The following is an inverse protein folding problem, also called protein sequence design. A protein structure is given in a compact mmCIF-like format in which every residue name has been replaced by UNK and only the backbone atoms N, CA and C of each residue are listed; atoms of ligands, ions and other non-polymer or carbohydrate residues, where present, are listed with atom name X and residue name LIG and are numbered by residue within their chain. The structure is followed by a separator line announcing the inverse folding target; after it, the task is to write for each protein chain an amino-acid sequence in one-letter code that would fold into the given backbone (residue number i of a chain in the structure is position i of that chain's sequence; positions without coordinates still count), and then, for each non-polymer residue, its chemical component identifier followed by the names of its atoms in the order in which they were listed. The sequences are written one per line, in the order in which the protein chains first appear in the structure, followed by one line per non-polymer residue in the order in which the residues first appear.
data_IF_959861184072
#
_entry.id   IF_959861184072
#
_cell.length_a   1.000
_cell.length_b   1.000
_cell.length_c   1.000
_cell.angle_alpha   90.00
_cell.angle_beta   90.00
_cell.angle_gamma   90.00
#
_symmetry.space_group_name_H-M   'P 1'
#
loop_
_entity.id
_entity.type
_entity.pdbx_description
1 polymer ?
#
# COMPACT_ATOMS: atom_id res chain seq x y z
N UNK A 1 -0.65 -4.40 10.90
CA UNK A 1 -0.63 -3.24 10.08
C UNK A 1 -0.12 -2.23 11.23
N UNK A 2 1.31 -1.48 10.91
CA UNK A 2 1.86 -0.21 11.55
C UNK A 2 1.35 0.85 10.72
N UNK A 3 0.56 1.04 10.07
CA UNK A 3 0.10 2.16 9.03
C UNK A 3 -1.63 2.35 9.29
N UNK A 4 -1.76 3.19 8.69
CA UNK A 4 -3.22 3.74 8.53
C UNK A 4 -3.16 4.36 7.55
N UNK A 5 -3.85 4.18 6.28
CA UNK A 5 -4.75 4.95 5.29
C UNK A 5 -5.27 6.09 5.51
N UNK A 6 -4.94 7.25 5.14
CA UNK A 6 -5.15 8.74 5.19
C UNK A 6 -6.32 8.79 3.90
N UNK A 7 -5.86 8.30 2.88
CA UNK A 7 -6.56 8.62 1.67
C UNK A 7 -6.66 7.52 0.75
N UNK A 8 -7.95 7.16 0.64
CA UNK A 8 -8.30 6.36 0.04
C UNK A 8 -8.47 6.41 -1.87
N UNK A 9 -7.70 4.99 -2.18
CA UNK A 9 -7.33 5.31 -3.80
C UNK A 9 -8.86 6.15 -4.95
N UNK A 10 -8.39 6.97 -5.58
CA UNK A 10 -9.43 7.90 -6.29
C UNK A 10 -10.48 6.52 -7.10
N UNK A 11 -9.58 5.70 -8.06
CA UNK A 11 -10.10 5.05 -8.89
C UNK A 11 -9.55 3.61 -8.59
N UNK A 12 -10.45 2.29 -9.18
CA UNK A 12 -10.27 1.04 -9.08
C UNK A 12 -9.11 0.52 -10.20
N UNK A 13 -8.24 -0.86 -9.94
CA UNK A 13 -7.54 -1.16 -10.62
C UNK A 13 -7.92 -1.83 -11.40
N UNK A 14 -9.21 -2.26 -11.86
CA UNK A 14 -10.09 -2.81 -12.93
C UNK A 14 -11.42 -1.73 -12.66
N UNK A 15 -11.58 -1.10 -14.29
CA UNK A 15 -12.95 -0.45 -14.63
C UNK A 15 -13.97 -1.55 -14.42
N UNK A 16 -15.29 -1.28 -14.44
CA UNK A 16 -16.03 -1.74 -14.23
C UNK A 16 -16.89 -2.29 -15.78
N UNK A 17 -15.72 -1.34 -17.17
CA UNK A 17 -16.02 -2.12 -18.09
C UNK A 17 -15.31 -3.29 -18.59
N UNK A 18 -14.33 -3.21 -17.88
CA UNK A 18 -13.12 -4.40 -17.62
C UNK A 18 -13.45 -5.61 -16.94
N UNK A 19 -14.43 -5.57 -16.00
CA UNK A 19 -14.97 -6.34 -15.04
C UNK A 19 -16.49 -6.99 -15.48
N UNK A 20 -17.24 -6.64 -16.51
CA UNK A 20 -18.12 -6.70 -17.16
C UNK A 20 -17.80 -7.83 -18.62
N UNK A 21 -16.89 -7.38 -19.22
CA UNK A 21 -15.94 -7.67 -20.41
C UNK A 21 -15.65 -8.77 -20.22
N UNK A 22 -15.05 -8.96 -18.92
CA UNK A 22 -14.50 -10.58 -18.35
C UNK A 22 -15.13 -11.49 -18.01
N UNK A 23 -16.74 -10.81 -17.33
CA UNK A 23 -17.46 -11.49 -16.62
C UNK A 23 -18.93 -11.95 -17.90
N UNK A 24 -18.54 -11.44 -18.96
CA UNK A 24 -20.02 -11.62 -20.32
C UNK A 24 -21.08 -11.13 -19.75
N UNK A 25 -21.44 -9.81 -18.94
CA UNK A 25 -22.44 -9.31 -18.03
C UNK A 25 -22.70 -8.18 -19.43
N UNK A 26 -23.77 -7.93 -19.93
CA UNK A 26 -24.12 -6.97 -20.58
C UNK A 26 -25.11 -5.96 -20.34
N UNK A 27 -25.88 -6.27 -19.17
CA UNK A 27 -27.15 -5.73 -18.50
C UNK A 27 -26.53 -5.23 -17.36
N UNK A 28 -26.97 -4.11 -16.74
CA UNK A 28 -26.57 -3.17 -15.87
C UNK A 28 -27.18 -3.18 -14.36
N UNK A 29 -28.23 -4.64 -14.09
CA UNK A 29 -28.59 -5.00 -12.96
C UNK A 29 -27.77 -5.29 -11.81
N UNK A 30 -26.52 -5.92 -12.55
CA UNK A 30 -25.58 -6.09 -11.58
C UNK A 30 -24.03 -5.48 -11.53
N UNK A 31 -24.70 -3.91 -12.05
CA UNK A 31 -23.44 -3.05 -11.80
C UNK A 31 -22.48 -2.67 -10.27
N UNK A 32 -23.65 -2.73 -9.57
CA UNK A 32 -23.21 -2.05 -8.24
C UNK A 32 -22.76 -3.65 -7.68
N UNK A 33 -22.84 -4.92 -7.92
CA UNK A 33 -22.50 -5.68 -7.30
C UNK A 33 -21.16 -5.75 -8.00
N UNK A 34 -20.84 -5.53 -9.22
CA UNK A 34 -19.62 -6.07 -9.72
C UNK A 34 -18.57 -5.20 -9.44
N UNK A 35 -19.06 -3.86 -8.97
CA UNK A 35 -18.36 -2.65 -8.48
C UNK A 35 -18.03 -2.92 -7.26
N UNK A 36 -18.83 -3.46 -6.18
CA UNK A 36 -18.13 -3.96 -5.02
C UNK A 36 -17.28 -4.85 -4.64
N UNK A 37 -17.31 -6.04 -5.72
CA UNK A 37 -16.70 -7.64 -6.17
C UNK A 37 -15.46 -6.85 -6.43
N UNK A 38 -14.88 -5.40 -7.59
CA UNK A 38 -13.47 -5.10 -7.68
C UNK A 38 -13.26 -4.71 -6.80
N UNK A 39 -13.55 -3.55 -5.44
CA UNK A 39 -13.26 -3.41 -4.41
C UNK A 39 -12.23 -4.30 -3.94
N UNK A 40 -13.56 -5.46 -3.36
CA UNK A 40 -12.82 -6.40 -2.74
C UNK A 40 -11.78 -7.43 -3.34
N UNK A 41 -11.78 -8.09 -4.60
CA UNK A 41 -10.56 -8.23 -5.03
C UNK A 41 -9.56 -7.39 -5.18
N UNK A 42 -9.56 -6.29 -5.13
CA UNK A 42 -8.40 -5.07 -4.60
C UNK A 42 -7.58 -4.93 -3.24
N UNK A 43 -8.93 -5.25 -2.29
CA UNK A 43 -8.34 -5.58 -0.78
C UNK A 43 -7.63 -6.47 -0.91
N UNK A 44 -8.30 -7.68 -1.33
CA UNK A 44 -7.87 -8.94 -0.70
C UNK A 44 -5.98 -9.18 -1.58
N UNK A 45 -6.36 -8.60 -2.58
CA UNK A 45 -4.77 -8.87 -3.29
C UNK A 45 -4.01 -7.64 -2.72
N UNK A 46 -4.54 -6.74 -1.91
CA UNK A 46 -3.60 -5.54 -1.79
C UNK A 46 -2.93 -6.15 -0.25
N UNK A 47 -3.93 -6.93 0.75
CA UNK A 47 -3.78 -7.77 1.98
C UNK A 47 -2.91 -9.06 1.54
N UNK A 48 -3.11 -9.90 0.49
CA UNK A 48 -2.35 -10.75 0.01
C UNK A 48 -0.43 -10.58 -0.22
N UNK A 49 -0.93 -8.92 -0.98
CA UNK A 49 0.60 -8.66 -1.49
C UNK A 49 1.52 -7.98 -0.18
N UNK A 50 0.72 -7.80 1.25
CA UNK A 50 1.28 -6.25 1.21
C UNK A 50 2.00 -5.18 0.72
N UNK A 51 1.11 -4.67 -0.89
CA UNK A 51 1.01 -3.34 -1.22
C UNK A 51 -0.16 -2.82 -1.83
N UNK A 52 -0.02 -1.60 -1.97
CA UNK A 52 -0.98 -0.83 -2.24
C UNK A 52 -0.90 -0.49 -3.82
N UNK A 53 -2.42 -1.24 -4.95
CA UNK A 53 -2.19 -1.00 -6.03
C UNK A 53 -2.41 0.08 -6.21
N UNK A 54 -3.31 1.07 -6.10
CA UNK A 54 -3.61 2.75 -6.60
C UNK A 54 -3.08 3.48 -5.61
N UNK A 55 -2.88 4.81 -6.27
CA UNK A 55 -2.15 5.73 -5.36
C UNK A 55 -3.07 5.70 -3.94
N UNK A 56 -2.35 5.94 -2.56
CA UNK A 56 -2.93 6.57 -1.62
C UNK A 56 -2.01 6.37 -0.79
N UNK A 57 -2.63 7.81 0.28
CA UNK A 57 -1.51 8.33 1.52
C UNK A 57 -2.05 7.29 2.81
N UNK A 58 -0.55 7.49 3.13
CA UNK A 58 -0.19 6.37 4.29
C UNK A 58 0.29 7.49 5.86
N UNK A 59 -0.48 7.74 7.04
CA UNK A 59 0.75 7.51 8.23
C UNK A 59 1.02 5.99 8.77
N UNK A 60 2.35 6.58 9.01
CA UNK A 60 2.97 5.48 10.08
C UNK A 60 3.64 5.82 10.97
N UNK A 61 3.55 5.48 12.15
CA UNK A 61 4.01 6.34 13.51
C UNK A 61 5.09 5.13 14.00
N UNK A 62 6.15 5.66 14.42
CA UNK A 62 7.44 4.71 15.24
C UNK A 62 7.68 5.58 16.98
N UNK A 63 8.35 4.96 17.35
CA UNK A 63 8.33 5.54 19.03
C UNK A 63 9.85 6.10 18.80
N UNK A 64 10.75 6.62 18.04
CA UNK A 64 11.68 7.19 17.75
C UNK A 64 12.09 7.21 16.81
N UNK A 65 13.52 7.76 16.03
CA UNK A 65 13.97 7.54 15.19
C UNK A 65 15.40 6.36 15.12
N UNK A 66 15.67 5.78 14.76
CA UNK A 66 16.54 5.07 14.25
C UNK A 66 17.91 5.54 14.78
N UNK A 67 18.65 4.68 15.54
CA UNK A 67 20.16 4.94 15.84
C UNK A 67 20.72 4.62 14.95
N UNK A 68 22.61 4.58 15.41
CA UNK A 68 23.75 3.42 14.15
C UNK A 68 23.13 2.23 14.05
N UNK A 69 22.52 1.77 15.63
CA UNK A 69 22.61 0.12 15.73
C UNK A 69 21.57 -0.07 14.91
N UNK A 70 20.68 0.71 14.23
CA UNK A 70 19.39 0.03 13.01
C UNK A 70 19.70 0.72 11.58
N UNK A 71 20.79 0.73 11.16
CA UNK A 71 21.81 1.52 9.79
C UNK A 71 21.06 2.51 9.80
N UNK A 72 20.56 3.62 10.56
CA UNK A 72 19.80 5.00 10.53
C UNK A 72 18.80 5.30 9.46
N UNK A 73 18.30 3.71 9.11
CA UNK A 73 17.04 3.74 8.04
C UNK A 73 15.65 3.69 8.62
N UNK A 74 14.77 4.28 8.51
CA UNK A 74 13.42 3.74 8.33
C UNK A 74 12.58 2.91 7.66
N UNK A 75 12.12 1.80 7.78
CA UNK A 75 11.28 0.94 6.73
C UNK A 75 10.26 1.41 6.75
N UNK A 76 9.51 1.28 5.55
CA UNK A 76 7.90 2.05 5.40
C UNK A 76 7.53 0.38 5.14
N UNK A 77 6.39 0.63 5.78
CA UNK A 77 5.29 -0.61 5.91
C UNK A 77 4.59 -0.98 4.91
N UNK A 78 4.15 0.06 3.97
CA UNK A 78 2.98 0.08 2.61
C UNK A 78 4.16 0.35 2.12
N UNK A 79 3.63 -0.14 0.70
CA UNK A 79 4.33 0.22 -0.17
C UNK A 79 3.61 -0.24 -1.79
N UNK A 80 4.40 -0.28 -3.08
CA UNK A 80 5.61 0.46 -3.31
C UNK A 80 5.39 1.90 -3.04
N UNK A 81 6.31 2.64 -2.41
CA UNK A 81 6.04 4.21 -2.19
C UNK A 81 6.77 4.98 -3.25
N UNK A 82 5.89 6.36 -3.83
CA UNK A 82 5.71 7.21 -4.83
C UNK A 82 6.50 8.36 -4.27
N UNK A 83 6.60 8.87 -2.88
CA UNK A 83 7.36 10.20 -2.43
C UNK A 83 6.94 10.05 -0.62
N UNK A 84 7.29 10.79 -0.23
CA UNK A 84 6.97 11.29 1.27
C UNK A 84 6.64 12.43 1.49
N UNK A 85 5.06 12.65 2.17
CA UNK A 85 4.49 13.94 2.25
C UNK A 85 5.00 14.56 2.82
N UNK A 86 5.50 14.18 4.56
CA UNK A 86 6.28 14.88 5.51
C UNK A 86 6.62 13.62 6.64
N UNK A 87 7.47 14.38 7.42
CA UNK A 87 7.58 13.86 8.61
C UNK A 87 7.84 14.47 9.76
N UNK A 88 6.74 14.28 10.80
CA UNK A 88 6.75 15.60 11.77
C UNK A 88 7.39 14.57 13.12
N UNK A 89 7.95 15.41 13.73
CA UNK A 89 8.28 14.16 15.47
C UNK A 89 7.98 15.39 16.34
N UNK A 90 7.73 14.67 17.55
CA UNK A 90 7.65 15.65 18.58
C UNK A 90 9.31 15.65 19.14
N UNK A 91 9.67 17.16 20.00
CA UNK A 91 10.52 17.58 20.55
C UNK A 91 10.90 16.98 22.01
N UNK A 92 11.57 17.19 22.61
CA UNK A 92 11.58 17.04 24.10
C UNK A 92 11.12 17.88 24.88
N UNK A 93 10.92 19.24 24.39
CA UNK A 93 9.66 19.77 24.97
C UNK A 93 8.14 19.85 24.15
N UNK A 94 7.82 18.76 24.14
CA UNK A 94 6.77 17.93 23.69
C UNK A 94 5.43 18.50 22.01
N UNK A 95 6.74 19.43 21.50
CA UNK A 95 5.75 20.29 19.99
C UNK A 95 6.18 19.29 19.00
N UNK A 96 5.42 19.77 18.18
CA UNK A 96 5.40 19.22 17.33
C UNK A 96 6.07 19.60 16.09
N UNK A 97 7.13 19.00 15.65
CA UNK A 97 8.69 19.81 14.76
C UNK A 97 8.24 19.04 13.16
N UNK A 98 8.38 19.65 12.34
CA UNK A 98 8.90 19.24 11.00
C UNK A 98 10.04 19.07 10.24
N UNK A 99 10.42 17.77 9.76
CA UNK A 99 11.73 17.44 9.59
C UNK A 99 11.67 18.30 7.89
N UNK A 100 13.01 18.73 7.80
CA UNK A 100 13.00 19.34 6.44
C UNK A 100 13.17 18.46 5.55
N UNK A 101 13.05 18.42 4.21
CA UNK A 101 13.37 17.22 3.34
C UNK A 101 14.61 16.96 2.70
N UNK A 102 15.63 18.20 3.15
CA UNK A 102 16.73 18.50 2.76
C UNK A 102 17.94 17.70 3.82
N UNK A 103 16.73 16.96 4.71
CA UNK A 103 17.75 16.39 5.92
C UNK A 103 17.65 14.68 5.76
N UNK A 104 16.66 14.08 4.56
CA UNK A 104 16.69 12.93 4.43
C UNK A 104 16.71 12.60 2.99
N UNK A 105 17.02 11.33 2.50
CA UNK A 105 16.47 11.09 1.29
C UNK A 105 15.54 9.42 1.46
N UNK A 106 14.69 9.11 -0.08
CA UNK A 106 14.31 7.88 0.17
C UNK A 106 14.34 6.95 -0.97
N UNK A 107 14.77 6.12 0.34
CA UNK A 107 15.32 4.87 -1.15
C UNK A 107 14.21 3.82 -1.72
N UNK A 108 14.14 3.73 -2.97
CA UNK A 108 12.92 2.99 -3.22
C UNK A 108 13.24 1.95 -4.59
N UNK A 109 14.83 1.59 -4.41
CA UNK A 109 15.48 0.60 -5.16
C UNK A 109 15.82 -0.74 -3.97
N UNK A 110 15.80 -0.65 -2.73
CA UNK A 110 15.73 -1.89 -2.04
C UNK A 110 14.03 -3.00 -2.14
N UNK A 111 14.47 -4.19 -1.69
CA UNK A 111 13.26 -4.27 -1.58
C UNK A 111 12.09 -3.98 -0.50
N UNK A 112 12.98 -3.56 0.38
CA UNK A 112 11.85 -2.53 1.63
C UNK A 112 12.40 -1.14 1.22
N UNK A 113 11.58 -0.27 0.79
CA UNK A 113 11.49 1.21 0.87
C UNK A 113 11.92 1.24 1.91
N UNK A 114 12.56 2.52 2.12
CA UNK A 114 12.77 3.27 3.58
C UNK A 114 13.39 4.46 3.15
N UNK A 115 13.50 4.90 4.35
CA UNK A 115 14.03 6.79 4.58
C UNK A 115 15.34 6.61 5.63
N UNK A 116 16.26 7.55 5.04
CA UNK A 116 17.41 7.45 6.00
C UNK A 116 18.15 8.96 5.95
N UNK A 117 18.49 9.65 7.12
CA UNK A 117 19.50 10.85 6.95
C UNK A 117 20.59 10.66 6.02
N UNK A 118 20.17 12.18 5.07
CA UNK A 118 21.64 12.31 4.17
C UNK A 118 22.70 11.87 4.95
N UNK A 119 23.82 12.27 4.16
CA UNK A 119 25.12 12.19 4.51
C UNK A 119 25.29 13.52 5.72
N UNK A 120 25.84 13.48 6.51
CA UNK A 120 26.29 14.52 7.81
C UNK A 120 25.15 15.22 8.36
N UNK A 121 23.89 14.40 7.86
CA UNK A 121 22.55 14.84 9.05
C UNK A 121 22.75 13.56 9.64
N UNK A 122 22.71 13.75 11.42
CA UNK A 122 22.01 13.34 12.34
C UNK A 122 20.48 13.46 12.42
N UNK A 123 19.45 12.05 12.96
CA UNK A 123 18.24 12.13 12.99
C UNK A 123 18.42 12.96 14.08
N UNK A 124 17.12 13.81 14.43
CA UNK A 124 16.79 14.74 15.75
C UNK A 124 16.03 13.59 16.87
N UNK A 125 16.31 14.28 17.88
CA UNK A 125 15.94 13.57 19.11
C UNK A 125 14.42 13.61 19.56
N UNK A 126 13.85 12.64 19.40
CA UNK A 126 12.47 12.65 19.53
C UNK A 126 12.33 12.50 21.21
N UNK A 127 11.13 13.22 21.20
CA UNK A 127 10.62 12.34 23.25
C UNK A 127 10.46 11.30 23.40
N UNK A 128 10.31 10.74 24.51
CA UNK A 128 10.43 9.47 24.91
C UNK A 128 9.26 9.07 24.83
N UNK A 129 8.38 9.17 24.16
CA UNK A 129 6.62 8.52 23.99
C UNK A 129 6.43 7.72 23.12
N UNK A 130 5.36 7.34 22.90
CA UNK A 130 5.01 6.29 21.95
C UNK A 130 4.44 6.80 20.99
N UNK A 131 4.69 6.49 19.40
CA UNK A 131 4.36 7.52 18.23
C UNK A 131 4.91 8.96 18.21
N UNK A 132 5.93 8.91 18.54
CA UNK A 132 6.71 10.28 18.77
C UNK A 132 6.70 10.66 17.43
N UNK A 133 6.94 9.82 16.18
CA UNK A 133 7.18 10.59 15.30
C UNK A 133 6.56 9.64 14.20
N UNK A 134 5.97 10.99 13.68
CA UNK A 134 4.93 10.12 12.00
C UNK A 134 5.36 10.81 10.93
N UNK A 135 4.98 9.93 10.00
CA UNK A 135 5.42 9.76 8.19
C UNK A 135 4.05 9.54 7.99
N UNK A 136 4.15 10.87 7.19
CA UNK A 136 2.68 10.57 6.00
C UNK A 136 3.69 10.47 4.64
N UNK A 137 3.19 9.40 3.93
CA UNK A 137 4.08 9.46 2.77
C UNK A 137 2.66 8.14 1.38
N UNK A 138 2.73 8.91 0.18
CA UNK A 138 2.18 8.37 -0.60
C UNK A 138 2.76 6.82 -1.55
N UNK A 139 1.83 6.03 -1.70
CA UNK A 139 2.08 4.49 -1.97
C UNK A 139 1.56 4.43 -3.00
N UNK A 140 1.52 3.13 -3.69
CA UNK A 140 0.89 2.44 -5.36
C UNK A 140 1.64 2.56 -6.38
N UNK A 141 1.03 1.70 -7.44
CA UNK A 141 1.89 1.83 -8.81
C UNK A 141 1.81 2.82 -9.58
N UNK A 142 0.45 3.84 -9.27
CA UNK A 142 -0.06 4.95 -9.48
C UNK A 142 -1.34 5.54 -9.88
N UNK A 143 -1.74 6.79 -10.26
CA UNK A 143 -2.77 7.11 -10.07
C UNK A 143 -3.94 6.32 -10.79
N UNK A 144 -4.01 5.86 -11.79
CA UNK A 144 -4.33 5.40 -13.02
C UNK A 144 -4.55 3.59 -13.08
N UNK A 145 -5.74 2.76 -13.37
CA UNK A 145 -5.53 1.31 -13.95
C UNK A 145 -4.90 1.25 -14.03
N UNK A 146 -3.82 1.68 -15.72
CA UNK A 146 -3.25 1.35 -16.38
C UNK A 146 -1.40 0.94 -15.45
N UNK A 147 -1.79 1.71 -14.39
CA UNK A 147 0.01 1.73 -13.68
C UNK A 147 0.11 0.11 -12.94
N UNK A 148 -1.33 -0.44 -12.77
CA UNK A 148 -1.16 -1.61 -11.94
C UNK A 148 -0.89 -2.89 -12.72
N UNK A 149 0.24 -4.07 -12.37
CA UNK A 149 0.84 -5.09 -13.30
C UNK A 149 -0.13 -5.83 -13.89
N UNK A 150 -0.30 -5.90 -14.98
CA UNK A 150 -1.59 -7.05 -15.93
C UNK A 150 -1.55 -8.10 -14.96
N UNK A 151 -0.79 -8.55 -14.78
CA UNK A 151 -0.87 -10.07 -14.09
C UNK A 151 -1.57 -9.69 -12.27
N UNK A 152 -1.19 -8.80 -11.54
CA UNK A 152 -2.14 -8.66 -10.88
C UNK A 152 -3.49 -8.07 -11.17
N UNK A 153 -4.15 -7.27 -11.97
CA UNK A 153 -5.35 -7.29 -12.53
C UNK A 153 -6.04 -8.55 -13.13
N UNK A 154 -4.92 -9.69 -13.72
CA UNK A 154 -5.77 -10.72 -13.92
C UNK A 154 -5.83 -11.78 -12.33
N UNK A 155 -5.39 -11.91 -11.78
CA UNK A 155 -5.70 -12.35 -10.64
C UNK A 155 -6.88 -11.91 -9.69
N UNK A 156 -7.07 -10.61 -10.11
CA UNK A 156 -7.94 -9.97 -9.40
C UNK A 156 -9.63 -10.26 -10.62
N UNK A 157 -9.49 -10.38 -11.93
CA UNK A 157 -10.53 -10.70 -12.52
C UNK A 157 -10.96 -12.31 -12.20
N UNK A 158 -9.76 -12.92 -12.10
CA UNK A 158 -9.73 -14.30 -11.73
C UNK A 158 -10.67 -14.37 -10.26
N UNK A 159 -10.64 -13.87 -9.32
CA UNK A 159 -10.97 -13.69 -8.03
C UNK A 159 -12.39 -13.01 -7.85
N UNK A 160 -12.66 -12.11 -9.01
CA UNK A 160 -13.99 -11.36 -9.25
C UNK A 160 -15.01 -12.43 -9.95
N UNK A 161 -14.49 -13.04 -11.15
CA UNK A 161 -15.33 -14.33 -11.66
C UNK A 161 -15.87 -15.67 -10.69
N UNK A 162 -14.68 -15.78 -9.71
CA UNK A 162 -15.05 -16.86 -8.59
C UNK A 162 -15.99 -16.49 -7.53
N UNK A 163 -16.07 -15.12 -6.87
CA UNK A 163 -17.13 -14.62 -6.29
C UNK A 163 -18.24 -14.41 -6.88
N UNK A 164 -18.57 -13.82 -8.44
CA UNK A 164 -19.68 -13.72 -8.90
C UNK A 164 -20.66 -15.07 -9.21
N UNK A 165 -19.58 -15.71 -9.94
CA UNK A 165 -20.29 -17.37 -9.90
C UNK A 165 -20.90 -17.96 -8.73
N UNK A 166 -19.70 -17.88 -7.89
CA UNK A 166 -20.01 -18.54 -6.24
C UNK A 166 -20.81 -17.66 -5.20
N UNK A 167 -22.16 -17.20 -5.19
CA UNK A 167 -22.24 -15.87 -4.39
C UNK A 167 -22.57 -16.53 -2.87
N UNK A 168 -23.03 -18.15 -2.34
CA UNK A 168 -22.49 -19.01 -1.27
C UNK A 168 -21.77 -19.21 -0.91
N UNK A 169 -21.04 -18.77 0.41
CA UNK A 169 -19.87 -18.94 0.66
C UNK A 169 -19.09 -20.67 1.14
N UNK A 170 -19.10 -21.10 -0.09
CA UNK A 170 -18.24 -22.38 0.01
C UNK A 170 -16.71 -22.59 -0.23
N UNK A 171 -15.80 -21.28 -0.30
CA UNK A 171 -14.56 -21.40 -0.73
C UNK A 171 -13.91 -20.70 0.42
N UNK A 172 -13.29 -21.10 1.12
CA UNK A 172 -12.21 -20.67 2.26
C UNK A 172 -11.08 -19.88 1.79
N UNK A 173 -10.63 -20.35 0.07
CA UNK A 173 -9.03 -20.08 -0.33
C UNK A 173 -9.46 -18.84 -1.14
N UNK A 174 -8.48 -18.61 -1.59
CA UNK A 174 -8.20 -17.52 -3.00
C UNK A 174 -7.80 -18.38 -4.40
N UNK A 175 -8.99 -18.13 -5.14
CA UNK A 175 -8.65 -18.81 -5.95
C UNK A 175 -6.60 -19.49 -6.14
N UNK A 176 -6.50 -21.03 -6.89
CA UNK A 176 -4.90 -21.29 -6.47
C UNK A 176 -4.44 -20.29 -8.00
N UNK A 177 -5.14 -19.82 -8.90
CA UNK A 177 -4.18 -19.14 -10.07
C UNK A 177 -4.42 -17.90 -10.00
N UNK A 178 -5.30 -17.30 -9.25
CA UNK A 178 -5.13 -15.96 -8.65
C UNK A 178 -3.82 -15.87 -7.52
N UNK A 179 -4.02 -16.67 -6.95
CA UNK A 179 -2.79 -16.80 -5.91
C UNK A 179 -1.20 -16.98 -6.82
N UNK A 180 -1.56 -17.88 -7.81
CA UNK A 180 -0.12 -18.28 -8.49
C UNK A 180 0.29 -16.63 -9.14
N UNK A 181 -0.65 -15.61 -9.57
CA UNK A 181 -0.10 -14.39 -10.50
C UNK A 181 0.40 -13.40 -9.44
N UNK A 182 -0.42 -13.63 -7.69
CA UNK A 182 0.42 -12.61 -6.92
C UNK A 182 1.57 -13.20 -6.60
N UNK A 183 1.60 -14.37 -6.08
CA UNK A 183 3.22 -15.08 -6.13
C UNK A 183 4.10 -14.01 -6.49
N UNK A 184 3.98 -14.00 -7.46
CA UNK A 184 5.43 -13.26 -8.31
C UNK A 184 5.52 -11.82 -7.87
N UNK A 185 4.84 -11.10 -7.15
CA UNK A 185 5.01 -9.66 -6.87
C UNK A 185 5.16 -9.81 -5.10
N UNK A 186 5.32 -10.80 -4.56
CA UNK A 186 4.67 -11.04 -3.17
C UNK A 186 6.86 -11.01 -2.89
N UNK A 187 6.57 -10.08 -2.24
CA UNK A 187 8.35 -9.79 -1.24
C UNK A 187 8.26 -10.51 -0.05
N UNK A 188 8.95 -11.32 -0.45
CA UNK A 188 9.46 -12.19 0.89
C UNK A 188 10.23 -11.01 1.88
N UNK A 189 9.46 -11.61 2.74
CA UNK A 189 10.25 -10.70 4.17
C UNK A 189 10.59 -12.18 4.83
N UNK A 190 12.00 -12.22 4.94
CA UNK A 190 12.81 -13.07 5.44
C UNK A 190 13.63 -12.54 6.63
#
# INVERSE_FOLDING_TARGET
MSFVVTSLPGVEPITLSEAKAHLKVEVSADDTLINALVQAAREASEEYLNLRLITQTVEQRIDAFPTYITNYQIFLDAQPVQSISSIIYKNEAGDDVTLSTDQYDLDRFSVLHSVYAKSSVTWPIAIDEKNAVKLTYVVGFGDTSASVPALIKQAMLLMLTHWYENRSDTVRKMPTQSQWCLDKFRKSHF
#
